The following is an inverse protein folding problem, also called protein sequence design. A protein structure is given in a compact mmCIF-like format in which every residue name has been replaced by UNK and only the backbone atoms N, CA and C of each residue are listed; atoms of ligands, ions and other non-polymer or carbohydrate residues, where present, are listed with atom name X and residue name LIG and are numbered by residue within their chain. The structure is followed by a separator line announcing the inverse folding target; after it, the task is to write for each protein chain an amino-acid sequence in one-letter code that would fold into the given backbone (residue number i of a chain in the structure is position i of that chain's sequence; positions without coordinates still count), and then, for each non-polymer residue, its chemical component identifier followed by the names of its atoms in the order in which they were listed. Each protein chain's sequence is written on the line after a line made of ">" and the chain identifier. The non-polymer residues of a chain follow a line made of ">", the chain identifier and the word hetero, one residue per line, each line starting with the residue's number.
data_IF_717621795160
#
_entry.id   IF_717621795160
#
_cell.length_a   1.000
_cell.length_b   1.000
_cell.length_c   1.000
_cell.angle_alpha   90.00
_cell.angle_beta   90.00
_cell.angle_gamma   90.00
#
_symmetry.space_group_name_H-M   'P 1'
#
loop_
_entity.id
_entity.type
_entity.pdbx_description
1 polymer ?
#
# COMPACT_ATOMS: atom_id res chain seq x y z
N UNK A 1 -10.70 8.45 2.62
CA UNK A 1 -11.70 9.68 3.10
C UNK A 1 -12.03 9.10 4.91
N UNK A 2 -12.17 9.66 5.64
CA UNK A 2 -12.50 9.68 7.29
C UNK A 2 -14.43 9.40 7.59
N UNK A 3 -15.17 9.64 5.92
CA UNK A 3 -16.66 9.76 6.46
C UNK A 3 -17.13 7.99 6.09
N UNK A 4 -18.20 7.81 7.42
CA UNK A 4 -18.39 6.23 8.23
C UNK A 4 -17.57 5.47 8.52
N UNK A 5 -16.88 6.12 9.60
CA UNK A 5 -15.75 5.43 10.09
C UNK A 5 -16.16 4.67 11.68
N UNK A 6 -17.34 5.12 11.51
CA UNK A 6 -17.73 4.45 13.02
C UNK A 6 -18.97 3.40 12.67
N UNK A 7 -18.86 3.09 11.09
CA UNK A 7 -19.47 1.85 10.83
C UNK A 7 -17.79 0.65 10.51
N UNK A 8 -16.94 1.03 10.87
CA UNK A 8 -15.72 -0.25 10.34
C UNK A 8 -16.21 -1.26 11.03
N UNK A 9 -16.41 -2.05 11.66
CA UNK A 9 -16.39 -3.72 12.36
C UNK A 9 -15.50 -4.32 12.38
N UNK A 10 -14.92 -4.71 11.29
CA UNK A 10 -13.78 -5.82 10.55
C UNK A 10 -12.45 -5.84 10.48
N UNK A 11 -11.41 -6.22 10.90
CA UNK A 11 -10.31 -6.00 10.81
C UNK A 11 -9.67 -6.57 9.55
N UNK A 12 -10.30 -4.96 8.97
CA UNK A 12 -9.54 -5.34 7.20
C UNK A 12 -8.19 -4.42 7.02
N UNK A 13 -7.42 -5.10 6.08
CA UNK A 13 -5.71 -4.79 5.83
C UNK A 13 -6.33 -4.10 4.57
N UNK A 14 -5.44 -2.72 4.80
CA UNK A 14 -5.93 -2.21 3.36
C UNK A 14 -4.62 -1.38 2.28
N UNK A 15 -3.65 -1.77 1.14
CA UNK A 15 -2.76 -1.15 0.79
C UNK A 15 -3.44 -0.16 0.02
N UNK A 16 -3.24 1.43 -0.34
CA UNK A 16 -3.68 2.14 -0.52
C UNK A 16 -2.90 3.36 -0.89
N UNK A 17 -2.82 4.45 -2.29
CA UNK A 17 -2.10 5.06 -2.47
C UNK A 17 -2.13 6.44 -1.51
N UNK A 18 -3.24 7.01 -0.81
CA UNK A 18 -3.20 8.28 0.10
C UNK A 18 -4.09 7.42 1.22
N UNK A 19 -4.02 8.07 2.53
CA UNK A 19 -5.51 7.92 3.45
C UNK A 19 -5.26 9.00 4.64
N UNK A 20 -6.12 9.78 4.86
CA UNK A 20 -6.61 10.55 5.39
C UNK A 20 -5.91 10.05 7.62
N UNK A 21 -5.50 11.04 8.64
CA UNK A 21 -5.36 10.75 9.43
C UNK A 21 -6.37 9.95 10.05
N UNK A 22 -7.65 10.85 10.23
CA UNK A 22 -8.76 10.12 10.98
C UNK A 22 -9.40 8.28 10.51
N UNK A 23 -9.06 8.37 9.60
CA UNK A 23 -9.21 6.97 8.56
C UNK A 23 -8.18 6.18 9.21
N UNK A 24 -7.16 6.21 8.99
CA UNK A 24 -6.09 5.25 9.97
C UNK A 24 -6.62 4.95 10.70
N UNK A 25 -6.45 6.06 11.98
CA UNK A 25 -6.85 5.90 12.88
C UNK A 25 -8.19 4.67 13.15
N UNK A 26 -9.32 4.85 12.40
CA UNK A 26 -10.84 4.04 12.21
C UNK A 26 -9.96 2.95 12.05
N UNK A 27 -9.10 2.61 11.14
CA UNK A 27 -9.19 1.47 10.29
C UNK A 27 -8.20 0.70 11.66
N UNK A 28 -7.18 1.51 12.02
CA UNK A 28 -6.04 0.44 13.63
C UNK A 28 -6.96 0.43 14.60
N UNK A 29 -8.03 1.29 15.01
CA UNK A 29 -9.28 0.89 16.19
C UNK A 29 -10.04 0.10 15.83
N UNK A 30 -10.13 -0.73 14.53
CA UNK A 30 -11.01 -2.19 14.23
C UNK A 30 -10.19 -3.02 14.23
N UNK A 31 -8.74 -2.79 14.89
CA UNK A 31 -7.56 -3.92 14.57
C UNK A 31 -6.96 -4.15 12.97
N UNK A 32 -7.64 -3.35 11.90
CA UNK A 32 -6.90 -3.19 10.48
C UNK A 32 -5.55 -3.16 10.61
N UNK A 33 -4.87 -2.57 9.07
CA UNK A 33 -3.79 -1.90 8.95
C UNK A 33 -3.79 -1.59 7.69
N UNK A 34 -3.11 -0.38 7.73
CA UNK A 34 -3.24 0.36 6.61
C UNK A 34 -1.26 0.96 5.64
N UNK A 35 -1.15 0.69 4.42
CA UNK A 35 -0.01 0.62 4.09
C UNK A 35 -0.19 1.71 3.04
N UNK A 36 0.67 2.91 2.98
CA UNK A 36 0.58 3.68 1.37
C UNK A 36 1.55 3.23 0.36
N UNK A 37 1.35 2.74 -0.41
CA UNK A 37 1.91 2.01 -1.78
C UNK A 37 1.47 3.30 -3.40
N UNK A 38 2.95 3.16 -3.71
CA UNK A 38 3.18 4.00 -5.18
C UNK A 38 2.67 3.49 -6.04
N UNK A 39 1.53 3.55 -6.90
CA UNK A 39 1.86 3.32 -8.32
C UNK A 39 1.63 4.17 -9.35
N UNK A 40 2.95 3.74 -10.58
CA UNK A 40 2.74 4.80 -11.83
C UNK A 40 1.41 4.37 -12.89
N UNK A 41 1.16 5.16 -13.29
CA UNK A 41 0.31 5.19 -14.09
C UNK A 41 0.15 3.49 -14.77
N UNK A 42 1.48 3.33 -15.83
CA UNK A 42 1.56 2.27 -16.30
C UNK A 42 1.09 0.83 -15.33
N UNK A 43 2.06 0.78 -14.38
CA UNK A 43 1.74 -0.40 -13.18
C UNK A 43 0.27 -0.23 -12.77
N UNK A 44 -0.28 0.67 -12.51
CA UNK A 44 -1.96 0.34 -11.61
C UNK A 44 -2.71 0.12 -12.79
N UNK A 45 -2.33 0.31 -14.38
CA UNK A 45 -3.10 -0.50 -15.64
C UNK A 45 -2.90 -1.91 -15.29
N UNK A 46 -1.76 -1.68 -15.08
CA UNK A 46 -1.18 -3.78 -15.77
C UNK A 46 -2.04 -4.60 -14.00
N UNK A 47 -1.98 -3.44 -12.72
CA UNK A 47 -2.62 -4.32 -11.19
C UNK A 47 -3.94 -4.57 -11.73
N UNK A 48 -4.67 -3.34 -12.78
CA UNK A 48 -5.96 -3.51 -12.96
C UNK A 48 -6.56 -4.45 -13.81
N UNK A 49 -6.18 -3.83 -15.26
CA UNK A 49 -6.24 -4.87 -16.01
C UNK A 49 -4.88 -5.78 -17.15
N UNK A 50 -4.68 -6.77 -16.08
CA UNK A 50 -3.38 -7.52 -16.54
C UNK A 50 -3.78 -8.14 -18.48
N UNK A 51 -4.87 -8.52 -18.42
CA UNK A 51 -5.85 -8.98 -19.70
C UNK A 51 -5.41 -8.03 -21.01
N UNK A 52 -5.02 -6.81 -20.85
CA UNK A 52 -4.75 -5.87 -22.05
C UNK A 52 -3.20 -6.22 -22.12
N UNK A 53 -2.57 -6.22 -21.23
CA UNK A 53 -1.08 -6.92 -21.31
C UNK A 53 -1.07 -7.74 -22.23
N UNK A 54 -1.21 -9.35 -21.25
CA UNK A 54 -1.50 -10.24 -22.62
C UNK A 54 -1.76 -10.23 -24.14
N UNK A 55 -3.37 -9.92 -24.29
CA UNK A 55 -4.06 -9.36 -25.57
C UNK A 55 -3.03 -8.53 -26.65
N UNK A 56 -2.02 -7.83 -26.42
CA UNK A 56 -1.06 -6.77 -26.52
C UNK A 56 0.37 -7.39 -26.84
N UNK A 57 0.32 -8.48 -26.65
CA UNK A 57 1.75 -9.72 -26.32
C UNK A 57 2.57 -8.96 -25.32
N UNK A 58 2.39 -7.76 -24.78
CA UNK A 58 3.14 -7.21 -23.67
C UNK A 58 3.67 -7.27 -22.65
N UNK A 59 4.96 -7.94 -22.02
CA UNK A 59 5.19 -8.03 -20.35
C UNK A 59 4.53 -7.76 -19.70
N UNK A 60 4.04 -8.33 -18.76
CA UNK A 60 3.87 -7.20 -16.99
C UNK A 60 4.98 -6.60 -16.99
N UNK A 61 4.83 -5.21 -16.67
CA UNK A 61 5.28 -4.12 -16.65
C UNK A 61 6.25 -4.18 -14.98
N UNK A 62 7.65 -4.04 -14.49
CA UNK A 62 7.75 -4.08 -12.86
C UNK A 62 7.59 -2.99 -12.68
N UNK A 63 7.24 -2.91 -11.13
CA UNK A 63 7.00 -1.38 -10.29
C UNK A 63 8.31 -0.55 -10.59
N UNK A 64 7.84 0.39 -10.94
CA UNK A 64 8.25 1.98 -11.18
C UNK A 64 8.58 2.26 -9.40
N UNK A 65 9.63 2.91 -9.23
CA UNK A 65 10.51 3.66 -8.06
C UNK A 65 9.58 5.16 -7.92
N UNK A 66 9.20 5.31 -7.05
CA UNK A 66 8.37 6.68 -6.56
C UNK A 66 9.48 7.86 -7.14
N UNK A 67 8.82 8.83 -7.57
CA UNK A 67 9.43 9.99 -7.90
C UNK A 67 9.79 11.09 -6.76
N UNK A 68 11.31 11.44 -6.26
CA UNK A 68 11.73 12.06 -5.25
C UNK A 68 10.93 12.78 -3.86
N UNK A 69 9.99 13.48 -4.56
CA UNK A 69 8.96 14.00 -4.01
C UNK A 69 7.72 13.69 -3.37
N UNK A 70 7.51 12.41 -3.77
CA UNK A 70 6.69 11.11 -3.42
C UNK A 70 6.87 10.33 -3.03
N UNK A 71 8.45 9.87 -2.71
CA UNK A 71 9.09 9.08 -1.61
C UNK A 71 8.91 8.75 0.05
N UNK A 72 8.71 9.85 0.20
CA UNK A 72 8.52 10.42 1.75
C UNK A 72 7.26 9.94 1.92
N UNK A 73 6.28 10.09 1.12
CA UNK A 73 5.05 10.20 1.67
C UNK A 73 4.23 8.31 1.46
N UNK A 74 4.85 7.68 0.86
CA UNK A 74 4.49 6.39 0.57
C UNK A 74 5.63 5.36 1.67
N UNK A 75 5.10 4.16 2.06
CA UNK A 75 5.57 3.25 2.69
C UNK A 75 5.98 2.55 1.87
N UNK A 76 5.84 2.40 0.60
CA UNK A 76 6.00 1.11 -0.28
C UNK A 76 6.02 1.26 -1.56
N UNK A 77 6.86 0.39 -2.41
CA UNK A 77 6.33 0.13 -3.73
C UNK A 77 5.61 -0.53 -4.16
N UNK A 78 4.84 -0.81 -5.47
CA UNK A 78 3.38 -1.59 -5.80
C UNK A 78 4.12 -2.60 -6.07
N UNK A 79 3.54 -3.78 -5.45
CA UNK A 79 3.67 -5.36 -6.30
C UNK A 79 2.96 -5.34 -7.91
N UNK A 80 3.51 -6.20 -8.46
CA UNK A 80 3.06 -6.28 -10.21
C UNK A 80 3.89 -7.75 -9.91
N UNK A 81 2.93 -8.81 -10.17
CA UNK A 81 1.41 -8.82 -10.30
C UNK A 81 0.57 -8.87 -9.23
N UNK A 82 -0.91 -8.53 -9.35
CA UNK A 82 -1.59 -8.76 -8.31
C UNK A 82 -1.53 -10.00 -7.30
N UNK A 83 -1.22 -9.87 -5.71
CA UNK A 83 -1.19 -10.54 -4.74
C UNK A 83 -2.47 -11.40 -4.60
N UNK A 84 -2.29 -13.01 -4.97
CA UNK A 84 -3.92 -13.50 -4.82
C UNK A 84 -3.97 -14.02 -3.02
N UNK A 85 -3.17 -14.48 -2.77
CA UNK A 85 -3.36 -14.63 -1.07
C UNK A 85 -2.97 -12.74 -0.63
N UNK A 86 -3.78 -12.99 1.00
CA UNK A 86 -3.45 -12.13 1.79
C UNK A 86 -1.95 -12.11 2.11
N UNK A 87 -1.80 -10.90 2.04
CA UNK A 87 -0.12 -10.42 2.46
C UNK A 87 -0.29 -10.48 4.15
N UNK A 88 0.76 -11.36 4.81
CA UNK A 88 0.97 -10.91 6.03
C UNK A 88 1.06 -9.43 6.49
N UNK A 89 0.91 -9.13 7.29
CA UNK A 89 1.20 -7.55 7.61
C UNK A 89 1.59 -7.79 8.77
N UNK A 90 3.13 -8.00 8.80
CA UNK A 90 4.09 -7.43 9.47
C UNK A 90 4.05 -6.17 10.08
N UNK A 91 3.80 -6.39 11.54
CA UNK A 91 3.87 -5.20 12.38
C UNK A 91 5.44 -5.13 12.44
N UNK A 92 6.38 -4.34 11.58
CA UNK A 92 7.84 -4.28 11.76
C UNK A 92 7.82 -3.19 13.22
N UNK A 93 7.86 -4.21 14.37
CA UNK A 93 8.08 -3.26 15.65
C UNK A 93 9.74 -2.34 15.13
N UNK A 94 9.28 -1.36 15.47
CA UNK A 94 10.48 -0.42 15.43
C UNK A 94 11.21 -0.89 16.50
N UNK A 95 12.33 -1.46 16.35
CA UNK A 95 13.11 -1.49 17.06
C UNK A 95 13.39 0.02 17.20
N UNK A 96 13.52 0.22 18.61
CA UNK A 96 14.11 1.80 19.24
C UNK A 96 15.44 1.84 18.57
N UNK A 97 15.75 2.93 17.66
CA UNK A 97 17.31 3.02 16.62
C UNK A 97 17.95 3.26 18.29
N UNK A 98 18.78 2.42 18.80
CA UNK A 98 19.51 2.09 20.13
C UNK A 98 20.36 3.58 20.02
N UNK A 99 20.02 5.11 20.76
CA UNK A 99 21.08 5.94 20.54
C UNK A 99 22.10 5.69 21.02
N UNK A 100 23.45 6.85 20.53
CA UNK A 100 24.39 7.19 20.92
C UNK A 100 25.83 6.40 21.95
N UNK A 101 26.38 7.01 21.18
CA UNK A 101 27.81 7.38 21.95
C UNK A 101 28.44 6.28 22.62
N UNK A 102 29.86 6.76 22.16
CA UNK A 102 31.18 6.45 22.55
C UNK A 102 32.53 6.40 21.37
#
# INVERSE_FOLDING_TARGET
>A
MGRGADQIKWPIHLEVSRVTVRAKAAVEAAGGSVRKVYYNKLGFRALLKPEWFEKKGRLLPKAARPPPKQRDKVDSIGRLPAPTKPIPFFIEEKEPASGSLT
#
